data_IF_666372261883
#
_entry.id   IF_666372261883
#
_cell.length_a   1.000
_cell.length_b   1.000
_cell.length_c   1.000
_cell.angle_alpha   90.00
_cell.angle_beta   90.00
_cell.angle_gamma   90.00
#
_symmetry.space_group_name_H-M   'P 1'
#
loop_
_entity.id
_entity.type
_entity.pdbx_description
1 polymer ?
#
# COMPACT_ATOMS: atom_id res chain seq x y z
N UNK A 1 -0.20 -16.85 -6.08
CA UNK A 1 0.72 -15.46 -6.03
C UNK A 1 -0.04 -14.51 -6.71
N UNK A 2 0.40 -12.73 -5.72
CA UNK A 2 -0.09 -11.68 -6.47
C UNK A 2 0.22 -11.50 -7.43
N UNK A 3 -0.73 -10.53 -8.73
CA UNK A 3 -0.02 -10.07 -9.79
C UNK A 3 1.39 -9.00 -9.18
N UNK A 4 1.22 -8.55 -8.41
CA UNK A 4 1.61 -7.06 -7.51
C UNK A 4 2.72 -8.02 -6.69
N UNK A 5 3.28 -8.86 -6.13
CA UNK A 5 3.79 -9.03 -6.10
C UNK A 5 5.11 -9.91 -6.61
N UNK A 6 4.45 -10.70 -7.83
CA UNK A 6 5.43 -10.98 -9.45
C UNK A 6 6.12 -9.65 -9.75
N UNK A 7 5.80 -8.23 -9.94
CA UNK A 7 6.30 -7.35 -10.57
C UNK A 7 7.31 -6.89 -9.65
N UNK A 8 6.54 -7.12 -8.53
CA UNK A 8 8.16 -6.29 -7.49
C UNK A 8 9.47 -7.30 -7.38
N UNK A 9 8.85 -8.10 -7.00
CA UNK A 9 10.34 -9.39 -7.57
C UNK A 9 11.39 -8.98 -9.14
N UNK A 10 10.56 -8.40 -9.61
CA UNK A 10 11.28 -8.61 -11.08
C UNK A 10 11.78 -7.14 -11.05
N UNK A 11 11.01 -6.16 -10.47
CA UNK A 11 11.87 -4.73 -10.64
C UNK A 11 12.95 -4.40 -9.51
N UNK A 12 12.82 -5.22 -8.26
CA UNK A 12 14.13 -5.43 -7.54
C UNK A 12 14.94 -5.88 -8.45
N UNK A 13 15.03 -7.00 -8.85
CA UNK A 13 16.18 -7.40 -9.74
C UNK A 13 16.65 -6.71 -10.86
N UNK A 14 16.27 -5.89 -11.20
CA UNK A 14 16.25 -4.17 -12.42
C UNK A 14 16.07 -3.08 -11.79
N UNK A 15 17.29 -2.39 -10.68
CA UNK A 15 17.27 -1.20 -10.37
C UNK A 15 17.23 -0.04 -11.21
N UNK A 16 18.19 -0.53 -12.66
CA UNK A 16 18.30 -0.02 -13.68
C UNK A 16 17.15 0.69 -14.68
N UNK A 17 16.30 0.10 -13.97
CA UNK A 17 14.61 -0.06 -14.56
C UNK A 17 14.17 -0.22 -16.05
N UNK A 18 13.13 -1.21 -15.92
CA UNK A 18 12.75 -2.20 -17.16
C UNK A 18 12.53 -1.22 -18.27
N UNK A 19 12.66 -1.48 -19.38
CA UNK A 19 12.14 -0.60 -20.62
C UNK A 19 10.75 -1.31 -20.60
N UNK A 20 9.21 -0.65 -20.84
CA UNK A 20 8.45 -0.85 -21.22
C UNK A 20 8.14 -1.64 -22.41
N UNK A 21 8.78 -2.28 -23.06
CA UNK A 21 8.71 -2.90 -24.50
C UNK A 21 9.11 -4.31 -24.11
N UNK A 22 10.14 -4.01 -23.34
CA UNK A 22 10.75 -5.54 -22.92
C UNK A 22 10.26 -6.36 -20.97
N UNK A 23 9.38 -5.09 -20.64
CA UNK A 23 9.26 -6.06 -19.62
C UNK A 23 7.92 -6.98 -19.34
N UNK A 24 7.11 -7.38 -20.74
CA UNK A 24 6.57 -9.00 -20.87
C UNK A 24 8.15 -9.84 -20.81
N UNK A 25 9.00 -9.89 -21.63
CA UNK A 25 10.08 -10.79 -21.70
C UNK A 25 10.81 -11.07 -20.56
N UNK A 26 11.02 -9.73 -19.33
CA UNK A 26 11.90 -10.22 -18.71
C UNK A 26 11.07 -10.51 -17.37
N UNK A 27 9.87 -10.50 -17.16
CA UNK A 27 8.78 -10.83 -16.61
C UNK A 27 8.82 -12.51 -16.22
N UNK A 28 8.71 -13.17 -17.64
CA UNK A 28 8.57 -14.21 -18.01
C UNK A 28 9.98 -15.29 -17.82
N UNK A 29 11.49 -14.65 -18.27
CA UNK A 29 12.93 -14.87 -17.55
C UNK A 29 12.70 -14.96 -16.45
N UNK A 30 12.60 -13.85 -15.50
CA UNK A 30 12.63 -13.63 -14.26
C UNK A 30 11.74 -14.48 -12.90
N UNK A 31 10.83 -15.43 -13.99
CA UNK A 31 9.68 -16.16 -12.75
C UNK A 31 9.22 -17.36 -13.30
N UNK A 32 9.50 -17.76 -14.40
CA UNK A 32 9.28 -18.42 -15.69
C UNK A 32 8.49 -18.62 -15.98
N UNK A 33 7.01 -18.05 -16.03
CA UNK A 33 5.49 -17.50 -15.98
C UNK A 33 5.37 -16.47 -16.98
N UNK A 34 4.82 -16.68 -17.85
CA UNK A 34 4.07 -15.81 -18.74
C UNK A 34 3.14 -14.87 -18.05
N UNK A 35 3.45 -13.27 -18.48
CA UNK A 35 3.17 -12.25 -17.59
C UNK A 35 1.50 -12.54 -18.15
N UNK A 36 0.45 -12.60 -17.35
CA UNK A 36 -1.12 -12.58 -17.66
C UNK A 36 -1.55 -11.48 -18.29
N UNK A 37 -2.61 -11.93 -19.01
CA UNK A 37 -3.26 -10.96 -19.95
C UNK A 37 -3.95 -9.68 -18.89
N UNK A 38 -3.64 -8.52 -19.74
CA UNK A 38 -3.55 -7.32 -18.63
C UNK A 38 -5.37 -7.18 -18.46
N UNK A 39 -6.19 -7.55 -18.94
CA UNK A 39 -7.59 -7.55 -19.46
C UNK A 39 -8.38 -8.47 -18.57
N UNK A 40 -7.54 -9.18 -18.04
CA UNK A 40 -8.19 -10.22 -16.99
C UNK A 40 -8.02 -9.72 -15.47
N UNK A 41 -7.45 -8.31 -15.29
CA UNK A 41 -7.26 -7.70 -14.20
C UNK A 41 -8.27 -6.38 -14.28
N UNK A 42 -8.68 -6.24 -15.67
CA UNK A 42 -9.78 -4.91 -15.88
C UNK A 42 -9.02 -3.76 -16.26
N UNK A 43 -7.74 -4.20 -16.65
CA UNK A 43 -6.97 -3.08 -17.27
C UNK A 43 -6.59 -3.46 -19.30
N UNK A 44 -6.85 -2.12 -19.80
CA UNK A 44 -6.50 -2.78 -20.88
C UNK A 44 -5.10 -2.75 -21.82
N UNK A 45 -3.86 -2.24 -21.06
CA UNK A 45 -2.24 -2.19 -21.24
C UNK A 45 -2.25 -2.22 -19.46
N UNK A 46 -0.70 -3.11 -20.13
CA UNK A 46 0.48 -2.61 -19.20
C UNK A 46 0.67 -1.83 -18.53
N UNK A 47 0.51 -0.49 -19.33
CA UNK A 47 1.08 0.50 -18.51
C UNK A 47 -0.04 1.11 -17.53
N UNK A 48 -1.57 0.39 -17.61
CA UNK A 48 -2.55 0.97 -16.56
C UNK A 48 -2.41 0.20 -15.84
N UNK A 49 -1.81 -0.78 -15.52
CA UNK A 49 -1.45 -1.96 -14.50
C UNK A 49 -0.57 -0.84 -13.88
N UNK A 50 0.77 -0.85 -14.42
CA UNK A 50 1.63 0.36 -13.67
C UNK A 50 1.51 1.21 -13.61
N UNK A 51 0.81 2.00 -14.06
CA UNK A 51 -0.09 3.42 -13.18
C UNK A 51 -0.98 3.24 -12.12
N UNK A 52 -1.63 1.94 -11.84
CA UNK A 52 -2.04 1.83 -11.15
C UNK A 52 -1.69 1.10 -9.66
N UNK A 53 -0.25 0.82 -10.31
CA UNK A 53 0.87 0.21 -9.16
C UNK A 53 1.84 1.52 -8.63
N UNK A 54 1.53 2.88 -8.45
CA UNK A 54 2.46 3.86 -8.33
C UNK A 54 3.28 3.67 -6.96
N UNK A 55 2.94 2.87 -6.00
CA UNK A 55 3.28 2.68 -4.80
C UNK A 55 4.51 1.77 -4.77
N UNK A 56 4.65 0.85 -6.12
CA UNK A 56 5.11 -0.38 -5.91
C UNK A 56 6.45 0.13 -7.47
N UNK A 57 5.75 0.90 -8.03
CA UNK A 57 6.55 0.73 -9.52
C UNK A 57 6.94 2.67 -9.75
N UNK A 58 7.44 2.99 -10.46
CA UNK A 58 8.03 4.23 -10.83
C UNK A 58 7.91 4.49 -12.41
N UNK A 59 6.71 4.75 -13.17
CA UNK A 59 7.24 4.77 -14.52
C UNK A 59 7.16 6.52 -15.25
N UNK A 60 8.74 6.22 -15.85
CA UNK A 60 9.19 7.18 -16.58
C UNK A 60 8.46 7.53 -18.02
N UNK A 61 7.67 7.79 -18.23
CA UNK A 61 6.96 8.24 -19.65
C UNK A 61 7.68 8.41 -20.67
N UNK A 62 8.78 9.64 -20.84
CA UNK A 62 9.94 9.89 -21.25
C UNK A 62 10.58 9.19 -22.04
N UNK A 63 11.25 8.44 -20.68
CA UNK A 63 12.26 6.90 -21.11
C UNK A 63 11.32 5.65 -21.59
N UNK A 64 10.26 5.71 -21.17
CA UNK A 64 9.77 4.48 -21.26
C UNK A 64 10.19 3.19 -20.39
N UNK A 65 10.64 3.65 -19.75
CA UNK A 65 11.05 3.23 -18.28
C UNK A 65 10.75 2.89 -17.19
N UNK A 66 10.14 1.23 -16.35
CA UNK A 66 10.02 1.07 -15.20
C UNK A 66 10.79 0.85 -14.22
N UNK A 67 10.78 1.52 -12.67
CA UNK A 67 11.61 1.29 -11.92
C UNK A 67 11.09 0.82 -10.56
N UNK A 68 11.78 -0.09 -9.80
CA UNK A 68 11.31 -0.65 -8.70
C UNK A 68 11.60 1.46 -8.05
N UNK A 69 10.13 1.35 -7.70
CA UNK A 69 10.04 2.17 -6.32
C UNK A 69 10.94 2.12 -5.10
N UNK A 70 11.78 2.91 -5.10
CA UNK A 70 12.80 3.30 -3.89
C UNK A 70 11.95 3.86 -2.29
N UNK A 71 11.42 2.53 -1.92
CA UNK A 71 10.43 2.77 -0.52
C UNK A 71 11.65 1.61 0.55
N UNK A 72 13.01 2.66 0.80
CA UNK A 72 13.36 0.95 1.40
C UNK A 72 12.80 0.23 2.76
N UNK A 73 11.89 0.98 3.34
CA UNK A 73 11.23 0.16 3.97
C UNK A 73 9.99 -0.74 3.88
N UNK A 74 10.01 -1.11 2.07
CA UNK A 74 9.58 -2.11 1.67
C UNK A 74 10.14 -3.40 1.31
N UNK A 75 11.08 -4.01 2.41
CA UNK A 75 11.93 -5.19 2.36
C UNK A 75 10.87 -6.37 2.11
N UNK A 76 11.46 -6.92 1.08
CA UNK A 76 10.79 -8.59 0.70
C UNK A 76 10.56 -8.97 2.09
N UNK A 77 11.30 -8.94 3.19
CA UNK A 77 10.71 -9.56 4.76
C UNK A 77 9.50 -9.42 4.93
N UNK A 78 8.99 -8.59 4.35
CA UNK A 78 7.47 -8.22 4.92
C UNK A 78 6.50 -9.56 4.20
N UNK A 79 6.71 -10.09 3.96
CA UNK A 79 5.94 -11.26 3.08
C UNK A 79 5.92 -12.68 4.14
N UNK A 80 6.54 -12.83 5.14
CA UNK A 80 5.97 -13.89 5.84
C UNK A 80 4.79 -12.58 6.97
N UNK A 81 5.60 -11.64 7.49
CA UNK A 81 4.83 -10.95 8.56
C UNK A 81 3.30 -10.40 7.74
N UNK A 82 3.24 -10.16 6.42
CA UNK A 82 2.00 -10.24 5.57
C UNK A 82 1.09 -11.68 5.56
N UNK A 83 1.53 -12.45 5.53
CA UNK A 83 1.15 -13.67 5.20
C UNK A 83 0.26 -14.03 6.94
N UNK A 84 1.52 -13.63 7.68
CA UNK A 84 1.12 -13.91 9.17
C UNK A 84 0.02 -13.22 9.65
N UNK A 85 -0.15 -11.87 9.66
CA UNK A 85 -1.25 -11.12 9.62
C UNK A 85 -2.37 -11.35 8.88
N UNK A 86 -2.64 -11.76 7.74
CA UNK A 86 -3.76 -12.10 7.15
C UNK A 86 -4.21 -13.75 7.81
N UNK A 87 -3.53 -14.67 8.07
CA UNK A 87 -3.48 -16.03 8.57
C UNK A 87 -4.46 -15.32 10.22
N UNK A 88 -3.88 -14.35 11.01
CA UNK A 88 -4.09 -13.63 12.44
C UNK A 88 -5.31 -13.27 11.81
N UNK A 89 -5.93 -12.16 10.57
CA UNK A 89 -7.29 -11.67 10.68
C UNK A 89 -8.07 -12.45 9.87
N UNK A 90 -7.94 -13.90 10.02
CA UNK A 90 -8.97 -14.93 9.65
C UNK A 90 -9.68 -15.83 10.94
N UNK A 91 -8.55 -15.66 11.85
CA UNK A 91 -8.59 -15.73 13.36
C UNK A 91 -9.53 -14.78 14.11
N UNK A 92 -10.45 -15.29 14.80
CA UNK A 92 -10.81 -14.48 15.85
C UNK A 92 -10.15 -13.58 16.61
N UNK A 93 -10.38 -12.06 16.86
CA UNK A 93 -9.77 -11.35 17.72
C UNK A 93 -10.01 -11.43 19.08
N UNK A 94 -10.64 -12.10 19.51
CA UNK A 94 -11.24 -12.58 21.15
C UNK A 94 -9.94 -13.07 21.46
N UNK A 95 -9.29 -14.27 20.31
CA UNK A 95 -8.35 -15.55 20.97
C UNK A 95 -6.81 -14.27 21.18
N UNK A 96 -6.60 -13.30 20.65
CA UNK A 96 -5.70 -12.18 20.72
C UNK A 96 -4.90 -11.86 22.06
N UNK A 97 -3.60 -12.21 22.21
CA UNK A 97 -2.93 -11.44 23.64
C UNK A 97 -3.17 -10.16 23.77
N UNK A 98 -3.06 -9.07 24.47
CA UNK A 98 -2.65 -7.77 24.74
C UNK A 98 -1.48 -7.58 23.68
N UNK A 99 -0.46 -8.23 23.58
CA UNK A 99 0.91 -8.45 23.32
C UNK A 99 0.95 -8.22 21.55
N UNK A 100 -0.05 -9.15 21.12
CA UNK A 100 -0.25 -9.64 19.54
C UNK A 100 -0.92 -8.62 19.50
N UNK A 101 -2.17 -8.08 20.47
CA UNK A 101 -2.57 -6.89 19.62
C UNK A 101 -2.11 -5.48 19.22
N UNK A 102 -0.94 -5.34 20.26
CA UNK A 102 -0.08 -4.18 20.10
C UNK A 102 0.75 -4.52 19.12
N UNK A 103 1.22 -5.81 18.82
CA UNK A 103 1.98 -5.97 17.46
C UNK A 103 1.48 -6.00 16.25
N UNK A 104 0.44 -6.15 15.86
CA UNK A 104 -0.47 -6.70 14.81
C UNK A 104 -1.03 -4.43 14.60
N UNK A 105 -0.93 -3.73 16.01
CA UNK A 105 -1.01 -2.15 15.74
C UNK A 105 0.36 -1.47 14.86
N UNK A 106 1.10 -1.98 15.66
CA UNK A 106 2.66 -1.33 14.86
C UNK A 106 2.99 -1.68 13.43
N UNK A 107 2.46 -3.07 13.09
CA UNK A 107 2.28 -3.77 12.33
C UNK A 107 1.34 -2.57 10.90
N UNK A 108 0.20 -2.50 11.48
CA UNK A 108 -0.52 -1.34 11.02
C UNK A 108 0.01 -0.35 10.93
N UNK A 109 0.16 0.22 11.19
CA UNK A 109 1.19 1.76 11.35
C UNK A 109 2.06 1.84 10.07
N UNK A 110 2.75 0.77 10.57
CA UNK A 110 4.25 0.67 9.44
C UNK A 110 3.38 0.62 7.91
N UNK A 111 2.43 -0.29 7.34
CA UNK A 111 1.80 -0.20 6.09
C UNK A 111 1.06 0.89 5.89
N UNK A 112 0.31 1.38 6.87
CA UNK A 112 -0.71 3.02 7.05
C UNK A 112 0.81 3.99 6.36
N UNK A 113 2.38 3.86 6.86
CA UNK A 113 2.83 4.84 6.27
C UNK A 113 3.08 4.51 4.96
N UNK A 114 2.95 3.40 4.90
CA UNK A 114 3.93 3.11 3.21
C UNK A 114 2.31 2.90 2.33
N UNK A 115 1.00 2.93 2.82
CA UNK A 115 -0.01 3.30 1.82
C UNK A 115 -0.12 4.70 1.89
N UNK A 116 0.38 5.61 2.66
CA UNK A 116 0.30 7.37 2.77
C UNK A 116 0.92 7.67 2.37
N UNK A 117 2.86 7.16 1.62
CA UNK A 117 3.58 7.24 0.70
C UNK A 117 3.30 7.76 -0.47
N UNK A 118 2.26 6.66 -1.49
CA UNK A 118 1.59 6.51 -2.92
C UNK A 118 0.68 7.46 -2.28
N UNK A 119 0.26 8.65 -1.65
CA UNK A 119 -0.35 9.34 -2.14
C UNK A 119 -0.21 10.82 -3.17
N UNK A 120 -0.83 10.98 -4.22
CA UNK A 120 -0.49 12.28 -4.97
C UNK A 120 -0.97 12.93 -4.33
N UNK A 121 -0.59 14.63 -4.30
CA UNK A 121 -0.01 15.59 -4.07
C UNK A 121 -1.49 16.04 -3.86
N UNK A 122 -3.00 15.65 -4.67
CA UNK A 122 -3.99 16.10 -4.47
C UNK A 122 -4.86 15.68 -3.15
N UNK A 123 -4.25 14.72 -2.70
CA UNK A 123 -4.52 14.28 -1.35
C UNK A 123 -4.29 14.41 -0.42
N UNK A 124 -3.23 15.42 -0.45
CA UNK A 124 -2.35 15.72 0.61
C UNK A 124 -3.22 17.24 1.07
N UNK A 125 -4.11 17.78 0.22
CA UNK A 125 -4.78 18.90 0.48
C UNK A 125 -6.64 18.90 0.92
N UNK A 126 -7.18 17.45 0.22
CA UNK A 126 -8.36 16.73 0.66
C UNK A 126 -8.94 16.27 1.20
N UNK A 127 -7.39 15.63 1.54
CA UNK A 127 -7.42 13.92 2.67
C UNK A 127 -8.26 13.00 1.42
N UNK A 128 -8.46 11.69 1.88
CA UNK A 128 -9.86 10.66 1.86
C UNK A 128 -10.17 10.56 2.74
N UNK A 129 -12.03 10.39 2.11
CA UNK A 129 -13.07 9.57 2.73
C UNK A 129 -12.36 8.14 3.57
N UNK A 130 -12.48 8.37 5.25
CA UNK A 130 -12.15 7.08 5.94
C UNK A 130 -12.81 5.74 5.68
N UNK A 131 -14.04 5.61 4.43
CA UNK A 131 -14.09 4.39 3.52
C UNK A 131 -13.30 3.99 2.25
N UNK A 132 -12.83 5.47 1.56
CA UNK A 132 -12.19 4.82 0.82
C UNK A 132 -10.46 4.66 0.85
N UNK A 133 -10.42 5.35 2.18
CA UNK A 133 -8.98 4.46 2.73
C UNK A 133 -8.32 3.42 3.46
N UNK A 134 -9.60 2.77 3.82
CA UNK A 134 -9.77 1.79 4.24
C UNK A 134 -9.80 0.33 3.23
N UNK A 135 -10.60 0.82 2.06
CA UNK A 135 -10.60 -0.31 0.74
C UNK A 135 -9.17 -0.04 0.06
N UNK A 136 -8.77 0.95 0.06
CA UNK A 136 -7.40 1.26 -0.77
C UNK A 136 -6.06 0.59 -0.19
N UNK A 137 -6.59 0.84 0.88
CA UNK A 137 -5.22 0.12 2.25
C UNK A 137 -5.31 -1.17 1.77
N UNK A 138 -6.68 -2.04 1.41
CA UNK A 138 -6.83 -3.29 1.42
C UNK A 138 -6.63 -3.97 0.13
N UNK A 139 -6.54 -2.97 -0.72
CA UNK A 139 -6.47 -3.10 -2.25
C UNK A 139 -4.45 -3.61 -2.76
N UNK A 140 -4.07 -2.40 -1.42
CA UNK A 140 -2.91 -2.32 -1.70
C UNK A 140 -2.24 -3.36 -0.86
N UNK A 141 -2.46 -3.58 0.44
CA UNK A 141 -1.80 -4.57 1.43
C UNK A 141 -1.84 -6.11 0.89
N UNK A 142 -3.52 -6.16 0.81
CA UNK A 142 -4.36 -7.22 0.62
C UNK A 142 -4.01 -7.85 2.09
N UNK A 143 -4.25 -6.68 2.54
CA UNK A 143 -4.90 -6.85 4.07
C UNK A 143 -6.56 -5.89 4.95
N UNK A 144 -7.27 -6.82 5.53
CA UNK A 144 -8.19 -5.58 5.96
C UNK A 144 -7.57 -4.38 6.93
N UNK A 145 -8.12 -3.05 6.93
CA UNK A 145 -7.68 -2.45 8.32
C UNK A 145 -8.83 -2.47 9.46
N UNK A 146 -8.23 -3.76 10.23
CA UNK A 146 -9.12 -4.27 10.92
C UNK A 146 -8.94 -3.77 12.56
N UNK A 147 -9.56 -2.77 12.37
CA UNK A 147 -9.99 -2.21 14.32
C UNK A 147 -9.80 -3.01 15.31
N UNK A 148 -10.14 -4.48 15.28
CA UNK A 148 -10.87 -4.90 16.40
C UNK A 148 -9.43 -6.06 16.55
N UNK A 149 -8.53 -6.25 15.51
CA UNK A 149 -7.59 -7.47 15.57
C UNK A 149 -6.59 -6.43 16.24
N UNK A 150 -6.34 -5.10 16.66
CA UNK A 150 -5.35 -4.16 17.50
C UNK A 150 -5.72 -3.53 18.65
N UNK A 151 -7.43 -3.85 18.84
CA UNK A 151 -7.91 -3.81 19.85
C UNK A 151 -8.91 -2.95 20.22
N UNK A 152 -8.85 -1.77 18.78
CA UNK A 152 -10.13 -1.08 18.88
C UNK A 152 -11.43 -1.19 18.22
N UNK A 153 -12.66 -0.73 18.69
CA UNK A 153 -13.96 -1.21 18.29
C UNK A 153 -14.42 -0.57 17.12
N UNK A 154 -13.69 0.54 16.32
CA UNK A 154 -14.00 1.02 15.37
C UNK A 154 -13.19 1.54 14.60
N UNK A 155 -12.48 1.36 13.20
CA UNK A 155 -11.67 2.32 12.40
C UNK A 155 -11.61 2.93 12.96
N UNK A 156 -12.26 4.39 12.49
CA UNK A 156 -12.08 5.52 13.49
C UNK A 156 -11.41 5.85 14.36
N UNK A 157 -11.07 4.97 15.54
CA UNK A 157 -10.61 5.09 17.25
C UNK A 157 -9.01 4.59 16.91
N UNK A 158 -9.25 3.25 15.73
CA UNK A 158 -7.46 3.04 14.85
C UNK A 158 -6.31 4.30 14.34
N UNK A 159 -7.86 5.06 13.67
CA UNK A 159 -6.77 6.34 13.00
C UNK A 159 -6.39 7.15 13.61
N UNK A 160 -7.28 7.44 14.92
CA UNK A 160 -6.90 8.52 16.02
C UNK A 160 -5.63 7.78 16.51
N UNK A 161 -5.76 6.38 17.04
CA UNK A 161 -4.42 6.07 17.74
C UNK A 161 -3.53 6.36 16.80
N UNK A 162 -3.22 6.83 15.92
CA UNK A 162 -1.63 7.11 14.61
C UNK A 162 -1.57 8.24 14.40
N UNK A 163 -1.50 9.54 15.48
CA UNK A 163 -1.84 10.52 15.25
C UNK A 163 -0.42 11.14 14.29
N UNK A 164 1.10 10.57 15.13
CA UNK A 164 1.78 10.92 13.88
C UNK A 164 1.65 10.66 12.78
N UNK A 165 1.02 9.90 12.21
CA UNK A 165 0.95 9.07 10.37
C UNK A 165 -0.66 10.12 9.72
N UNK A 166 -1.24 10.19 10.58
CA UNK A 166 -2.76 10.56 9.80
C UNK A 166 -3.46 11.45 10.91
N UNK A 167 -4.39 12.36 10.70
CA UNK A 167 -5.00 13.65 11.45
C UNK A 167 -6.82 13.05 10.48
N UNK A 168 -7.52 13.50 11.67
CA UNK A 168 -8.91 12.81 11.19
C UNK A 168 -9.74 13.88 11.57
N UNK A 169 -10.53 14.33 10.40
CA UNK A 169 -11.58 15.58 10.42
C UNK A 169 -13.07 14.34 10.85
N UNK A 170 -13.07 14.66 11.93
CA UNK A 170 -14.68 13.41 12.17
C UNK A 170 -15.44 14.73 11.49
N UNK A 171 -16.52 13.85 10.58
CA UNK A 171 -17.78 13.90 10.54
C UNK A 171 -18.91 14.15 11.75
N UNK A 172 -19.51 15.00 12.43
CA UNK A 172 -20.42 15.18 13.11
C UNK A 172 -21.57 14.40 13.33
N UNK A 173 -22.41 14.03 12.00
CA UNK A 173 -23.34 13.54 11.21
C UNK A 173 -23.05 12.45 10.55
N UNK A 174 -21.69 11.94 10.27
CA UNK A 174 -21.83 10.62 9.53
C UNK A 174 -20.19 10.70 9.80
N UNK A 175 -19.47 10.06 10.39
CA UNK A 175 -18.54 9.65 10.51
C UNK A 175 -18.09 8.41 9.61
N UNK A 176 -18.82 8.25 8.43
CA UNK A 176 -18.07 7.52 7.59
C UNK A 176 -17.81 8.22 6.42
N UNK A 177 -18.27 9.72 6.11
CA UNK A 177 -18.06 11.23 5.48
C UNK A 177 -16.99 11.40 6.55
N UNK A 178 -15.90 11.05 7.61
CA UNK A 178 -15.23 11.36 8.17
C UNK A 178 -13.70 11.54 6.77
N UNK A 179 -12.79 12.61 6.99
CA UNK A 179 -11.81 12.49 6.61
C UNK A 179 -10.55 12.37 6.95
N UNK A 180 -9.26 11.63 6.52
CA UNK A 180 -8.37 11.01 7.01
C UNK A 180 -7.57 12.47 5.48
N UNK A 181 -6.22 13.16 6.49
CA UNK A 181 -5.25 13.67 5.88
C UNK A 181 -4.25 13.04 6.68
N UNK A 182 -3.13 13.50 6.04
CA UNK A 182 -1.34 12.77 6.30
C UNK A 182 -1.56 13.72 7.88
N UNK A 183 -0.63 13.26 8.70
CA UNK A 183 0.07 14.13 9.73
C UNK A 183 0.96 14.85 8.84
N UNK A 184 1.22 16.45 9.08
CA UNK A 184 2.31 17.39 8.36
C UNK A 184 3.70 17.19 8.46
N UNK A 185 4.33 16.03 9.33
CA UNK A 185 5.28 15.32 9.06
C UNK A 185 5.40 14.74 8.12
N UNK A 186 4.78 13.35 8.43
CA UNK A 186 4.16 12.17 7.05
C UNK A 186 4.39 13.30 5.38
N UNK A 187 3.27 14.33 5.81
CA UNK A 187 3.69 14.94 4.26
C UNK A 187 4.78 15.58 3.98
N UNK A 188 5.80 16.43 4.67
CA UNK A 188 6.88 16.79 4.66
C UNK A 188 7.84 15.77 3.86
N UNK A 189 7.95 14.55 4.47
CA UNK A 189 8.53 13.36 4.21
C UNK A 189 8.28 12.83 2.94
N UNK A 190 6.86 13.12 2.17
CA UNK A 190 6.50 12.29 1.13
C UNK A 190 6.97 13.85 -0.21
N UNK A 191 6.79 14.92 0.54
CA UNK A 191 6.79 15.76 -0.85
C UNK A 191 8.47 15.92 -0.86
N UNK A 192 9.08 15.81 0.15
CA UNK A 192 10.66 15.51 -0.12
C UNK A 192 11.43 14.40 -1.00
N UNK A 193 10.81 13.04 -1.42
CA UNK A 193 11.22 12.28 -1.72
C UNK A 193 10.88 12.04 -3.09
N UNK A 194 9.45 13.25 -3.20
CA UNK A 194 8.91 12.98 -4.74
C UNK A 194 10.03 13.72 -5.29
N UNK A 195 10.53 14.61 -4.83
CA UNK A 195 11.63 15.68 -5.71
C UNK A 195 12.89 15.47 -5.96
N UNK A 196 13.09 14.00 -5.53
CA UNK A 196 14.57 13.50 -6.10
C UNK A 196 14.36 12.06 -6.79
#
# INVERSE_FOLDING_TARGET
>A
MFLIDNFVRVLEKHPEGIHLSRFRQVYEEELGETLPRTNEFGYPKLISILRAMKGYARLNEARKKVYPTKFPWMSVEDVEFKELLRTKQKLSCALFSAEEKTEIFEATKKYTLEYLVTWDARYLRRGKLLTNFAQEYAMMHGLQLSSKHCGFKRTHQLIEAMPGLVTLQKNSRNTRLSRIYMAPEVERLCIREQRE
#
